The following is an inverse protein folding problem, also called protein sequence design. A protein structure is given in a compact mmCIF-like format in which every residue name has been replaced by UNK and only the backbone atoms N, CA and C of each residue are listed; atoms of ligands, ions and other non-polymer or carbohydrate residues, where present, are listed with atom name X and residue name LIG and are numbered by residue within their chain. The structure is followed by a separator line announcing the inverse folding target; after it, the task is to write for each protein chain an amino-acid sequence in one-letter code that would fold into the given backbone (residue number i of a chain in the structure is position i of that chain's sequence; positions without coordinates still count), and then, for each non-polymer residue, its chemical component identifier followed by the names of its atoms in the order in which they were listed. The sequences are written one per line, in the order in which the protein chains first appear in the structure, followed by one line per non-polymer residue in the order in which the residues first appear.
data_IF_260678344650
#
_entry.id   IF_260678344650
#
_cell.length_a   1.000
_cell.length_b   1.000
_cell.length_c   1.000
_cell.angle_alpha   90.00
_cell.angle_beta   90.00
_cell.angle_gamma   90.00
#
_symmetry.space_group_name_H-M   'P 1'
#
loop_
_entity.id
_entity.type
_entity.pdbx_description
1 polymer ?
#
# COMPACT_ATOMS: atom_id res chain seq x y z
N UNK A 1 -47.35 -30.78 -8.27
CA UNK A 1 -46.63 -31.35 -7.69
C UNK A 1 -45.42 -31.02 -7.83
N UNK A 2 -43.84 -30.53 -8.19
CA UNK A 2 -43.00 -30.08 -7.93
C UNK A 2 -42.24 -29.03 -8.40
N UNK A 3 -42.04 -28.23 -8.04
CA UNK A 3 -40.99 -26.62 -7.44
C UNK A 3 -40.29 -26.01 -8.77
N UNK A 4 -40.40 -25.22 -9.15
CA UNK A 4 -39.73 -24.09 -9.41
C UNK A 4 -38.42 -23.86 -8.57
N UNK A 5 -37.34 -23.62 -9.35
CA UNK A 5 -36.00 -23.33 -8.48
C UNK A 5 -35.45 -22.63 -9.86
N UNK A 6 -35.50 -21.51 -10.28
CA UNK A 6 -35.02 -20.45 -10.82
C UNK A 6 -33.98 -20.10 -10.59
N UNK A 7 -32.42 -20.57 -10.15
CA UNK A 7 -31.49 -19.88 -9.28
C UNK A 7 -31.60 -18.57 -9.74
N UNK A 8 -31.76 -17.64 -8.43
CA UNK A 8 -31.98 -16.41 -9.40
C UNK A 8 -30.41 -15.84 -8.43
N UNK A 9 -29.94 -15.28 -10.46
CA UNK A 9 -28.67 -14.53 -10.30
C UNK A 9 -29.05 -13.51 -9.58
N UNK A 10 -28.31 -13.15 -8.25
CA UNK A 10 -28.66 -11.53 -7.67
C UNK A 10 -27.49 -10.64 -8.43
N UNK A 11 -28.37 -10.05 -9.20
CA UNK A 11 -28.08 -8.71 -9.58
C UNK A 11 -27.80 -8.05 -8.26
N UNK A 12 -26.23 -8.00 -7.52
CA UNK A 12 -26.29 -6.30 -6.50
C UNK A 12 -26.68 -5.42 -7.08
N UNK A 13 -27.38 -5.15 -7.71
CA UNK A 13 -27.83 -3.33 -7.95
C UNK A 13 -27.29 -2.75 -7.22
N UNK A 14 -26.04 -2.23 -7.75
CA UNK A 14 -25.28 -1.28 -7.29
C UNK A 14 -26.07 0.29 -7.47
N UNK A 15 -27.68 0.59 -6.68
CA UNK A 15 -28.51 1.58 -6.74
C UNK A 15 -27.84 2.89 -6.38
N UNK A 16 -26.30 3.22 -6.96
CA UNK A 16 -25.77 4.28 -6.46
C UNK A 16 -25.49 5.63 -7.87
N UNK A 17 -26.66 5.66 -8.59
CA UNK A 17 -26.41 6.74 -9.61
C UNK A 17 -26.61 8.08 -9.44
N UNK A 18 -25.87 8.88 -10.02
CA UNK A 18 -26.01 10.17 -9.73
C UNK A 18 -27.46 11.14 -10.05
N UNK A 19 -28.19 11.17 -8.76
CA UNK A 19 -29.24 11.83 -9.19
C UNK A 19 -29.12 13.24 -10.26
N UNK A 20 -30.32 13.76 -11.42
CA UNK A 20 -30.26 14.54 -11.75
C UNK A 20 -29.66 16.06 -11.15
N UNK A 21 -30.20 16.35 -9.88
CA UNK A 21 -30.04 17.22 -8.90
C UNK A 21 -28.83 17.02 -8.56
N UNK A 22 -27.95 16.26 -8.42
CA UNK A 22 -26.74 16.08 -8.22
C UNK A 22 -25.60 16.32 -9.39
N UNK A 23 -26.15 15.87 -10.02
CA UNK A 23 -25.73 16.09 -11.81
C UNK A 23 -25.68 17.60 -12.06
N UNK A 24 -26.88 19.04 -11.57
CA UNK A 24 -26.63 20.04 -11.55
C UNK A 24 -25.90 20.97 -10.95
N UNK A 25 -25.87 20.45 -9.67
CA UNK A 25 -24.48 20.71 -8.47
C UNK A 25 -23.43 20.35 -9.02
N UNK A 26 -22.37 19.48 -9.95
CA UNK A 26 -21.47 19.22 -10.29
C UNK A 26 -21.41 20.57 -11.73
N UNK A 27 -22.11 20.59 -12.42
CA UNK A 27 -22.08 21.13 -13.57
C UNK A 27 -22.02 22.79 -12.76
N UNK A 28 -22.61 22.63 -11.82
CA UNK A 28 -22.56 24.33 -11.10
C UNK A 28 -21.07 24.56 -10.54
N UNK A 29 -20.70 23.44 -10.13
CA UNK A 29 -19.31 23.76 -9.34
C UNK A 29 -18.35 23.57 -10.66
N UNK A 30 -18.24 22.93 -11.69
CA UNK A 30 -17.14 22.81 -13.01
C UNK A 30 -17.69 24.22 -13.52
N UNK A 31 -18.42 25.29 -13.01
CA UNK A 31 -18.08 26.44 -13.76
C UNK A 31 -18.28 27.20 -12.83
N UNK A 32 -18.15 27.57 -11.40
CA UNK A 32 -17.40 28.34 -10.41
C UNK A 32 -16.19 28.75 -11.12
N UNK A 33 -15.24 30.11 -10.72
CA UNK A 33 -14.15 29.99 -10.68
C UNK A 33 -13.02 29.55 -9.17
N UNK A 34 -12.25 29.19 -9.57
CA UNK A 34 -11.27 29.42 -8.22
C UNK A 34 -11.00 29.64 -7.30
N UNK A 35 -11.51 31.27 -7.24
CA UNK A 35 -11.14 32.21 -6.80
C UNK A 35 -12.34 32.11 -5.67
N UNK A 36 -13.39 31.61 -6.55
CA UNK A 36 -14.88 31.48 -5.52
C UNK A 36 -14.89 29.95 -4.54
N UNK A 37 -13.84 29.27 -4.47
CA UNK A 37 -13.83 28.22 -3.73
C UNK A 37 -13.20 28.49 -2.09
N UNK A 38 -14.27 28.10 -1.13
CA UNK A 38 -13.88 28.36 0.28
C UNK A 38 -13.12 27.50 0.56
N UNK A 39 -12.18 28.19 1.00
CA UNK A 39 -10.77 26.78 1.65
C UNK A 39 -10.49 27.10 3.21
N UNK A 40 -11.32 27.54 4.12
CA UNK A 40 -11.32 28.37 5.36
C UNK A 40 -11.06 26.56 5.86
N UNK A 41 -11.41 25.68 5.81
CA UNK A 41 -11.40 24.35 6.77
C UNK A 41 -10.11 23.66 5.89
N UNK A 42 -9.24 23.74 4.99
CA UNK A 42 -8.01 23.61 4.81
C UNK A 42 -6.94 24.01 4.11
N UNK A 43 -6.36 24.56 4.81
CA UNK A 43 -5.66 26.36 4.62
C UNK A 43 -4.42 25.19 3.71
N UNK A 44 -3.52 26.03 2.86
CA UNK A 44 -2.65 25.41 2.15
C UNK A 44 -1.32 25.20 2.98
N UNK A 45 -0.51 24.02 3.03
CA UNK A 45 0.62 23.57 3.70
C UNK A 45 1.63 24.06 2.85
N UNK A 46 2.44 25.19 3.52
CA UNK A 46 3.62 25.88 2.48
C UNK A 46 4.89 25.06 3.09
N UNK A 47 4.77 24.52 4.21
CA UNK A 47 5.60 24.54 5.29
C UNK A 47 5.74 22.28 5.23
N UNK A 48 6.40 22.00 4.09
CA UNK A 48 6.91 20.29 3.87
C UNK A 48 7.74 19.73 5.05
N UNK A 49 8.49 20.27 5.83
CA UNK A 49 9.91 19.73 6.58
C UNK A 49 9.18 19.23 7.47
N UNK A 50 8.01 18.77 8.06
CA UNK A 50 7.37 17.38 9.02
C UNK A 50 6.84 16.57 8.47
N UNK A 51 7.34 16.11 7.03
CA UNK A 51 6.77 14.93 6.80
C UNK A 51 7.24 13.99 6.20
N UNK A 52 6.86 13.13 7.00
CA UNK A 52 7.34 11.80 6.85
C UNK A 52 7.42 11.12 5.47
N UNK A 53 8.15 10.71 4.69
CA UNK A 53 8.03 9.94 3.24
C UNK A 53 8.29 9.14 3.34
N UNK A 54 7.13 8.30 2.29
CA UNK A 54 7.74 6.60 2.42
C UNK A 54 7.23 5.67 3.79
N UNK A 55 6.30 6.50 5.18
CA UNK A 55 5.69 5.88 6.32
C UNK A 55 5.10 4.95 5.80
N UNK A 56 4.57 4.40 4.70
CA UNK A 56 3.51 3.40 4.51
C UNK A 56 4.06 2.28 3.44
N UNK A 57 5.72 2.35 3.07
CA UNK A 57 6.46 1.82 2.43
C UNK A 57 6.82 0.35 3.09
N UNK A 58 6.28 -0.28 2.36
CA UNK A 58 6.89 -1.85 2.55
C UNK A 58 7.14 -2.51 1.95
N UNK A 59 8.80 -3.07 2.31
CA UNK A 59 9.20 -4.36 1.03
C UNK A 59 8.75 -4.89 0.47
N UNK A 60 8.44 -5.18 -0.76
CA UNK A 60 7.87 -6.52 -1.17
C UNK A 60 8.85 -7.51 -1.08
N UNK A 61 8.20 -8.50 -0.35
CA UNK A 61 9.12 -9.74 0.17
C UNK A 61 9.01 -11.00 -0.77
N UNK A 62 10.23 -11.41 -1.62
CA UNK A 62 9.85 -12.76 -2.80
C UNK A 62 9.81 -14.11 -1.78
N UNK A 63 8.93 -14.85 -2.33
CA UNK A 63 9.50 -16.30 -1.47
C UNK A 63 10.07 -17.02 -2.73
N UNK A 64 11.72 -16.96 -2.03
CA UNK A 64 12.79 -17.54 -2.93
C UNK A 64 12.97 -18.88 -1.74
N UNK A 65 13.21 -20.09 -2.81
CA UNK A 65 13.94 -21.28 -1.65
C UNK A 65 15.05 -21.80 -2.18
N UNK A 66 16.08 -21.66 -1.31
CA UNK A 66 17.29 -21.52 -0.76
C UNK A 66 17.90 -22.45 -0.26
N UNK A 67 19.12 -23.09 0.02
CA UNK A 67 19.70 -24.05 0.86
C UNK A 67 20.83 -23.22 1.59
N UNK A 68 20.92 -24.25 3.00
CA UNK A 68 21.68 -23.38 4.05
C UNK A 68 22.27 -24.22 4.66
N UNK A 69 23.57 -24.16 4.70
CA UNK A 69 24.05 -25.10 5.70
C UNK A 69 23.76 -25.38 6.91
N UNK A 70 23.56 -26.63 7.64
CA UNK A 70 22.92 -26.96 8.58
C UNK A 70 23.19 -26.48 10.26
N UNK A 71 24.61 -26.24 10.24
CA UNK A 71 25.39 -25.29 11.39
C UNK A 71 24.63 -23.65 11.69
N UNK A 72 25.01 -23.13 10.07
CA UNK A 72 24.18 -21.84 9.93
C UNK A 72 22.95 -22.05 10.69
N UNK A 73 22.13 -22.90 10.09
CA UNK A 73 20.71 -22.96 9.86
C UNK A 73 20.30 -23.20 11.63
N UNK A 74 21.13 -23.61 12.28
CA UNK A 74 20.98 -24.17 13.74
C UNK A 74 21.44 -22.81 14.48
N UNK A 75 22.40 -22.27 14.52
CA UNK A 75 22.89 -21.20 14.78
C UNK A 75 21.34 -19.76 14.55
N UNK A 76 21.12 -19.88 13.58
CA UNK A 76 20.14 -19.18 13.30
C UNK A 76 18.78 -18.91 14.50
N UNK A 77 18.83 -20.28 14.47
CA UNK A 77 17.46 -20.71 15.07
C UNK A 77 17.28 -20.65 16.65
N UNK A 78 18.78 -20.47 16.85
CA UNK A 78 18.78 -20.22 18.45
C UNK A 78 18.17 -19.12 18.67
N UNK A 79 18.54 -18.14 18.31
CA UNK A 79 17.95 -16.74 18.73
C UNK A 79 15.71 -16.83 18.62
N UNK A 80 15.54 -18.24 19.00
CA UNK A 80 14.10 -18.34 18.82
C UNK A 80 13.03 -17.96 17.75
N UNK A 81 12.11 -17.66 17.84
CA UNK A 81 11.03 -17.30 16.83
C UNK A 81 11.22 -15.81 15.58
N UNK A 82 11.65 -16.22 14.23
CA UNK A 82 11.38 -15.33 13.96
C UNK A 82 13.14 -14.98 12.61
N UNK A 83 13.89 -16.65 12.80
CA UNK A 83 15.08 -16.34 11.87
C UNK A 83 14.82 -16.18 10.67
N UNK A 84 13.73 -16.20 9.77
CA UNK A 84 13.71 -15.68 8.32
C UNK A 84 13.72 -13.77 8.65
N UNK A 85 13.35 -13.53 9.30
CA UNK A 85 13.43 -12.25 9.40
C UNK A 85 14.92 -11.70 9.66
N UNK A 86 15.41 -12.17 10.73
CA UNK A 86 17.17 -12.23 10.87
C UNK A 86 17.87 -12.79 10.27
N UNK A 87 17.41 -13.59 9.02
CA UNK A 87 18.38 -13.83 7.82
C UNK A 87 18.46 -12.87 7.05
N UNK A 88 17.20 -12.25 6.56
CA UNK A 88 16.64 -10.59 5.75
C UNK A 88 17.15 -9.74 5.93
N UNK A 89 17.91 -9.80 7.20
CA UNK A 89 18.23 -8.39 7.58
C UNK A 89 19.61 -8.25 7.50
N UNK A 90 20.31 -9.57 7.86
CA UNK A 90 21.98 -9.62 7.61
C UNK A 90 22.14 -9.74 6.07
N UNK A 91 21.54 -10.11 5.26
CA UNK A 91 21.29 -10.33 4.22
C UNK A 91 21.25 -8.49 3.54
N UNK A 92 20.24 -7.68 4.19
CA UNK A 92 20.01 -6.89 3.77
C UNK A 92 21.66 -5.54 3.90
N UNK A 93 22.08 -6.10 5.14
CA UNK A 93 23.01 -5.55 5.51
C UNK A 93 24.41 -5.46 4.83
N UNK A 94 24.48 -6.83 4.54
CA UNK A 94 25.67 -7.02 3.90
C UNK A 94 25.74 -6.84 2.14
N UNK A 95 24.49 -6.31 1.32
CA UNK A 95 23.92 -6.06 0.50
C UNK A 95 24.22 -4.90 0.48
N UNK A 96 24.26 -3.84 1.30
CA UNK A 96 24.20 -2.24 1.11
C UNK A 96 25.47 -2.06 1.63
N UNK A 97 26.47 -2.47 2.69
CA UNK A 97 28.30 -2.71 2.56
C UNK A 97 28.38 -3.03 1.18
N UNK A 98 28.03 -3.87 0.30
CA UNK A 98 28.87 -4.01 -0.60
C UNK A 98 28.42 -3.46 -2.01
N UNK A 99 27.04 -2.46 -2.16
CA UNK A 99 26.91 -1.38 -2.81
C UNK A 99 27.68 0.01 -2.17
N UNK A 100 27.91 0.03 -1.08
CA UNK A 100 28.69 1.31 -0.39
C UNK A 100 30.06 1.74 -1.07
N UNK A 101 30.60 0.14 -1.01
CA UNK A 101 32.23 -0.18 -1.68
C UNK A 101 32.07 -0.06 -2.82
N UNK A 102 31.22 -1.02 -3.42
CA UNK A 102 31.03 -0.49 -4.96
C UNK A 102 31.08 1.15 -5.38
N UNK A 103 30.59 1.82 -4.56
CA UNK A 103 30.49 3.62 -5.27
C UNK A 103 31.32 4.15 -4.78
N UNK A 104 32.45 3.53 -4.03
CA UNK A 104 33.63 4.05 -3.91
C UNK A 104 34.34 3.67 -4.48
N UNK A 105 35.03 2.85 -4.89
CA UNK A 105 35.97 2.32 -6.01
C UNK A 105 35.62 2.59 -7.50
#
# INVERSE_FOLDING_TARGET
MSKVNKTSLRCVESDGGITEEQLEELKALETMPDEDIDLSDIPEITDWSGTVIGKFYRPVKETVTLRLDADVLHWLKQGGKGYQTRLNSILRREMTASIKKRKAA
#
